data_IF_084444651336
#
_entry.id   IF_084444651336
#
_cell.length_a   1.000
_cell.length_b   1.000
_cell.length_c   1.000
_cell.angle_alpha   90.00
_cell.angle_beta   90.00
_cell.angle_gamma   90.00
#
_symmetry.space_group_name_H-M   'P 1'
#
loop_
_entity.id
_entity.type
_entity.pdbx_description
1 polymer ?
#
# COMPACT_ATOMS: atom_id res chain seq x y z
N UNK A 1 -56.84 -38.46 -14.70
CA UNK A 1 -55.39 -37.72 -14.58
C UNK A 1 -55.70 -36.03 -14.32
N UNK A 2 -56.45 -35.65 -15.04
CA UNK A 2 -56.07 -33.89 -14.16
C UNK A 2 -56.67 -33.61 -13.06
N UNK A 3 -57.12 -34.62 -12.39
CA UNK A 3 -57.33 -34.18 -11.14
C UNK A 3 -56.18 -35.17 -10.20
N UNK A 4 -55.41 -36.04 -10.56
CA UNK A 4 -54.24 -36.50 -9.42
C UNK A 4 -53.19 -34.67 -9.46
N UNK A 5 -52.81 -34.73 -10.87
CA UNK A 5 -52.35 -33.39 -10.66
C UNK A 5 -52.34 -32.10 -10.10
N UNK A 6 -53.37 -32.08 -10.08
CA UNK A 6 -54.20 -30.77 -8.87
C UNK A 6 -54.02 -31.03 -7.68
N UNK A 7 -54.20 -32.27 -7.29
CA UNK A 7 -53.92 -32.52 -6.06
C UNK A 7 -52.56 -32.79 -5.78
N UNK A 8 -51.71 -32.89 -6.36
CA UNK A 8 -50.43 -32.98 -6.35
C UNK A 8 -49.04 -31.34 -6.54
N UNK A 9 -50.01 -30.62 -6.85
CA UNK A 9 -49.79 -29.26 -7.13
C UNK A 9 -50.18 -28.36 -5.86
N UNK A 10 -51.58 -29.33 -5.66
CA UNK A 10 -51.80 -28.30 -4.09
C UNK A 10 -50.97 -28.77 -3.36
N UNK A 11 -50.50 -30.15 -3.26
CA UNK A 11 -49.53 -30.48 -2.36
C UNK A 11 -48.15 -30.14 -2.06
N UNK A 12 -47.94 -30.02 -3.44
CA UNK A 12 -46.44 -28.89 -3.42
C UNK A 12 -46.45 -27.48 -2.69
N UNK A 13 -47.66 -26.88 -2.94
CA UNK A 13 -48.18 -25.55 -2.60
C UNK A 13 -48.01 -25.50 -0.68
N UNK A 14 -48.40 -26.72 -0.43
CA UNK A 14 -48.08 -26.61 1.20
C UNK A 14 -46.40 -26.69 1.68
N UNK A 15 -45.76 -27.03 1.38
CA UNK A 15 -44.70 -27.36 1.60
C UNK A 15 -43.97 -25.79 2.27
N UNK A 16 -44.40 -24.52 1.92
CA UNK A 16 -44.03 -23.15 2.01
C UNK A 16 -43.19 -23.11 3.27
N UNK A 17 -42.20 -23.68 3.72
CA UNK A 17 -41.62 -23.62 5.06
C UNK A 17 -41.01 -22.60 5.23
N UNK A 18 -42.48 -21.77 6.12
CA UNK A 18 -42.42 -20.10 6.83
C UNK A 18 -41.04 -20.24 7.80
N UNK A 19 -39.89 -20.25 7.90
CA UNK A 19 -38.68 -20.08 8.36
C UNK A 19 -39.50 -18.92 9.79
N UNK A 20 -39.96 -19.20 10.49
CA UNK A 20 -40.42 -18.16 11.41
C UNK A 20 -38.94 -17.79 12.24
N UNK A 21 -38.64 -16.44 11.92
CA UNK A 21 -37.40 -15.54 12.38
C UNK A 21 -37.87 -14.84 13.20
N UNK A 22 -37.45 -15.93 14.52
CA UNK A 22 -37.14 -14.74 15.81
C UNK A 22 -36.56 -13.19 15.72
N UNK A 23 -37.52 -12.54 16.57
CA UNK A 23 -37.14 -11.14 16.44
C UNK A 23 -37.07 -10.64 18.20
N UNK A 24 -35.63 -10.11 18.09
CA UNK A 24 -35.42 -9.94 19.06
C UNK A 24 -35.71 -7.84 19.61
N UNK A 25 -36.14 -7.44 20.09
CA UNK A 25 -36.52 -5.71 20.35
C UNK A 25 -36.13 -5.75 21.59
N UNK A 26 -35.73 -4.39 21.85
CA UNK A 26 -35.03 -3.53 22.71
C UNK A 26 -35.09 -2.19 22.39
N UNK A 27 -34.71 -1.46 23.33
CA UNK A 27 -34.12 -0.33 24.09
C UNK A 27 -33.05 0.42 24.43
N UNK A 28 -31.98 0.95 24.41
CA UNK A 28 -30.64 1.53 24.70
C UNK A 28 -30.99 2.46 25.44
N UNK A 29 -30.74 3.06 26.33
CA UNK A 29 -30.84 4.05 27.40
C UNK A 29 -29.45 4.35 28.02
N UNK A 30 -29.26 5.61 28.69
CA UNK A 30 -28.25 6.13 29.56
C UNK A 30 -29.18 5.75 30.83
N UNK A 31 -28.07 5.00 31.85
CA UNK A 31 -28.50 4.26 33.01
C UNK A 31 -29.00 5.69 34.39
N UNK A 32 -28.33 6.88 34.26
CA UNK A 32 -28.00 8.23 34.69
C UNK A 32 -29.89 8.23 34.21
N UNK A 33 -29.38 9.46 33.14
CA UNK A 33 -30.15 10.16 32.72
C UNK A 33 -31.50 10.11 32.11
N UNK A 34 -31.45 8.20 31.99
CA UNK A 34 -32.70 7.26 31.10
C UNK A 34 -33.02 8.15 30.00
N UNK A 35 -31.86 8.68 29.10
CA UNK A 35 -32.08 9.17 27.62
C UNK A 35 -31.73 8.11 26.80
N UNK A 36 -32.35 8.02 25.78
CA UNK A 36 -32.72 6.92 24.39
C UNK A 36 -30.81 6.92 23.45
N UNK A 37 -29.76 6.50 23.68
CA UNK A 37 -28.79 6.12 23.11
C UNK A 37 -28.84 5.87 21.58
N UNK A 38 -28.99 6.89 20.73
CA UNK A 38 -29.25 6.85 19.39
C UNK A 38 -27.69 6.34 18.57
N UNK A 39 -27.95 5.55 17.64
CA UNK A 39 -26.40 4.98 17.06
C UNK A 39 -25.68 4.02 17.75
N UNK A 40 -26.06 3.29 19.18
CA UNK A 40 -25.43 2.47 19.79
C UNK A 40 -25.65 1.20 18.95
N UNK A 41 -24.46 0.20 19.03
CA UNK A 41 -24.10 -0.94 18.02
C UNK A 41 -24.32 -2.15 18.96
N UNK A 42 -25.71 -2.63 18.39
CA UNK A 42 -26.36 -3.56 19.12
C UNK A 42 -25.77 -5.10 18.06
N UNK A 43 -25.27 -6.12 18.72
CA UNK A 43 -24.62 -7.26 18.37
C UNK A 43 -25.50 -8.62 18.71
N UNK A 44 -25.55 -9.39 18.07
CA UNK A 44 -26.16 -10.84 18.38
C UNK A 44 -24.96 -11.78 18.38
N UNK A 45 -24.56 -12.60 19.16
CA UNK A 45 -23.47 -13.31 19.21
C UNK A 45 -24.03 -14.68 20.05
N UNK A 46 -22.78 -15.71 19.11
CA UNK A 46 -23.48 -17.38 19.85
C UNK A 46 -22.36 -17.50 21.13
N UNK A 47 -22.76 -17.68 22.44
CA UNK A 47 -21.86 -17.52 23.62
C UNK A 47 -21.73 -15.93 24.07
N UNK A 48 -20.83 -15.80 24.54
CA UNK A 48 -20.41 -14.89 25.74
C UNK A 48 -19.16 -13.87 24.94
N UNK A 49 -18.51 -14.54 23.80
CA UNK A 49 -17.81 -14.04 23.13
C UNK A 49 -17.19 -14.58 22.21
N UNK A 50 -18.41 -15.36 21.26
CA UNK A 50 -18.42 -16.16 20.25
C UNK A 50 -18.50 -14.49 18.98
N UNK A 51 -19.17 -15.48 17.54
CA UNK A 51 -18.87 -14.77 16.38
C UNK A 51 -20.07 -14.02 16.07
N UNK A 52 -20.30 -13.03 15.68
CA UNK A 52 -21.23 -11.99 15.57
C UNK A 52 -21.92 -12.83 14.65
N UNK A 53 -23.13 -12.92 15.04
CA UNK A 53 -24.53 -13.30 13.75
C UNK A 53 -25.40 -12.58 13.03
N UNK A 54 -25.41 -11.43 13.97
CA UNK A 54 -26.34 -10.10 13.32
C UNK A 54 -25.89 -8.94 14.25
N UNK A 55 -25.94 -7.86 13.32
CA UNK A 55 -26.12 -6.41 14.18
C UNK A 55 -26.44 -5.24 13.50
N UNK A 56 -27.29 -4.60 14.39
CA UNK A 56 -27.94 -3.30 14.25
C UNK A 56 -27.81 -2.27 15.03
N UNK A 57 -27.91 -1.10 14.81
CA UNK A 57 -27.53 0.71 15.18
C UNK A 57 -29.26 0.45 16.11
N UNK A 58 -29.04 1.27 17.29
CA UNK A 58 -30.29 1.73 17.71
C UNK A 58 -30.70 3.59 16.69
N UNK A 59 -32.28 3.43 16.82
CA UNK A 59 -32.63 4.66 16.35
C UNK A 59 -32.67 5.56 17.20
N UNK A 60 -33.01 6.88 16.73
CA UNK A 60 -32.98 8.32 17.58
C UNK A 60 -34.43 8.07 19.24
N UNK A 61 -35.18 6.85 19.04
CA UNK A 61 -35.53 6.40 20.40
C UNK A 61 -34.62 5.58 21.07
N UNK A 62 -33.57 5.25 20.61
CA UNK A 62 -32.78 4.21 21.23
C UNK A 62 -33.28 2.91 20.82
N UNK A 63 -34.28 2.63 20.06
CA UNK A 63 -34.58 1.34 19.98
C UNK A 63 -34.05 0.45 18.66
N UNK A 64 -33.58 -1.08 18.89
CA UNK A 64 -33.28 -1.77 17.39
C UNK A 64 -34.10 -3.20 17.86
N UNK A 65 -34.08 -3.44 16.69
CA UNK A 65 -34.02 -4.88 16.53
C UNK A 65 -33.56 -5.32 15.82
N UNK A 66 -33.26 -6.93 15.98
CA UNK A 66 -32.88 -7.90 15.46
C UNK A 66 -33.48 -9.23 14.86
N UNK A 67 -32.76 -10.26 14.28
CA UNK A 67 -33.67 -11.03 13.47
C UNK A 67 -32.39 -12.50 13.79
N UNK A 68 -32.90 -13.86 14.19
CA UNK A 68 -32.55 -14.68 14.40
C UNK A 68 -33.02 -16.07 14.30
N UNK A 69 -32.52 -17.05 13.60
CA UNK A 69 -32.90 -18.62 13.50
C UNK A 69 -33.72 -19.08 14.40
N UNK A 70 -32.46 -18.62 15.76
CA UNK A 70 -32.76 -19.58 17.05
C UNK A 70 -32.22 -18.50 18.01
N UNK A 71 -32.80 -18.59 19.22
CA UNK A 71 -32.50 -17.79 20.38
C UNK A 71 -31.86 -18.55 21.74
N UNK A 72 -31.15 -19.57 21.32
CA UNK A 72 -30.98 -20.64 21.79
C UNK A 72 -29.15 -20.59 21.95
N UNK A 73 -28.57 -20.01 23.52
CA UNK A 73 -27.19 -19.58 23.45
C UNK A 73 -27.01 -18.45 22.77
N UNK A 74 -27.72 -17.62 22.82
CA UNK A 74 -27.24 -15.87 22.01
C UNK A 74 -27.32 -14.94 23.23
N UNK A 75 -26.32 -13.94 22.94
CA UNK A 75 -25.89 -13.26 23.79
C UNK A 75 -25.61 -11.82 23.09
N UNK A 76 -26.50 -11.09 23.09
CA UNK A 76 -26.80 -9.35 22.68
C UNK A 76 -25.51 -8.45 23.20
N UNK A 77 -24.51 -8.40 22.71
CA UNK A 77 -23.84 -7.22 23.45
C UNK A 77 -23.96 -6.06 22.86
N UNK A 78 -24.01 -4.51 23.83
CA UNK A 78 -24.36 -3.62 23.15
C UNK A 78 -23.05 -2.67 23.37
N UNK A 79 -22.47 -1.82 22.49
CA UNK A 79 -21.50 -1.04 22.68
C UNK A 79 -22.11 0.52 22.35
N UNK A 80 -21.60 1.47 22.98
CA UNK A 80 -21.44 2.76 22.38
C UNK A 80 -20.75 3.73 23.13
N UNK A 81 -20.14 4.74 21.96
CA UNK A 81 -18.75 5.49 22.73
C UNK A 81 -19.18 6.24 24.02
N UNK A 82 -18.27 6.28 24.75
CA UNK A 82 -18.14 6.69 26.48
C UNK A 82 -19.03 5.73 27.39
N UNK A 83 -19.72 4.83 26.97
CA UNK A 83 -19.84 3.58 27.62
C UNK A 83 -19.59 2.74 27.85
N UNK A 84 -19.84 1.80 29.12
CA UNK A 84 -19.41 0.52 29.19
C UNK A 84 -20.07 -0.43 28.31
N UNK A 85 -19.67 -1.33 27.88
CA UNK A 85 -19.68 -2.37 27.28
C UNK A 85 -20.78 -3.19 27.73
N UNK A 86 -21.69 -4.12 27.36
CA UNK A 86 -22.44 -4.43 28.16
C UNK A 86 -22.87 -5.88 27.44
N UNK A 87 -22.82 -6.63 28.00
CA UNK A 87 -22.99 -8.25 27.15
C UNK A 87 -24.65 -8.84 28.06
N UNK A 88 -25.86 -9.44 27.40
CA UNK A 88 -26.55 -9.77 28.06
C UNK A 88 -26.88 -10.95 27.38
N UNK A 89 -27.50 -12.44 27.98
CA UNK A 89 -27.89 -13.69 27.26
C UNK A 89 -29.49 -13.21 27.11
N UNK A 90 -29.93 -13.72 25.96
CA UNK A 90 -30.98 -13.52 25.33
C UNK A 90 -31.94 -14.64 25.91
N UNK A 91 -32.48 -14.06 27.15
CA UNK A 91 -33.77 -14.94 27.50
C UNK A 91 -35.34 -14.40 26.97
N UNK A 92 -35.79 -15.34 26.14
CA UNK A 92 -37.42 -15.46 25.43
C UNK A 92 -37.81 -14.13 25.76
N UNK A 93 -38.43 -13.60 25.16
CA UNK A 93 -40.05 -12.39 24.48
C UNK A 93 -40.74 -11.76 25.29
N UNK A 94 -39.47 -10.60 25.82
CA UNK A 94 -40.22 -9.23 26.10
C UNK A 94 -38.73 -8.50 25.34
N UNK A 95 -39.40 -7.62 24.58
CA UNK A 95 -38.14 -6.29 24.43
C UNK A 95 -37.89 -6.24 25.68
N UNK A 96 -36.22 -5.75 25.11
CA UNK A 96 -35.19 -5.48 26.53
C UNK A 96 -34.73 -4.41 26.33
N UNK A 97 -34.96 -3.58 27.51
CA UNK A 97 -34.27 -2.33 28.30
C UNK A 97 -33.29 -2.45 28.55
N UNK A 98 -31.81 -1.89 27.77
CA UNK A 98 -30.50 -2.39 28.42
C UNK A 98 -30.42 -1.06 28.71
N UNK A 99 -29.67 -0.56 29.76
CA UNK A 99 -29.33 0.61 30.27
C UNK A 99 -27.67 0.24 30.68
N UNK A 100 -26.68 1.72 29.56
CA UNK A 100 -25.34 1.49 29.61
C UNK A 100 -25.12 2.44 30.63
N UNK A 101 -24.01 2.36 31.31
CA UNK A 101 -23.34 3.26 32.69
C UNK A 101 -22.18 4.30 31.34
N UNK A 102 -22.36 5.37 31.76
CA UNK A 102 -20.89 6.23 31.15
C UNK A 102 -19.90 5.47 31.69
N UNK A 103 -19.33 5.45 30.71
CA UNK A 103 -17.57 4.83 31.28
C UNK A 103 -16.88 6.02 30.60
N UNK A 104 -16.52 6.91 31.91
CA UNK A 104 -15.45 8.17 31.53
C UNK A 104 -14.03 7.04 31.20
N UNK A 105 -13.92 6.45 29.82
CA UNK A 105 -12.65 6.39 29.91
C UNK A 105 -12.18 7.42 30.11
N UNK A 106 -11.24 7.41 31.08
CA UNK A 106 -10.18 8.25 31.34
C UNK A 106 -9.42 7.19 30.07
N UNK A 107 -9.26 7.92 28.77
CA UNK A 107 -7.90 7.65 27.94
C UNK A 107 -6.71 7.45 28.98
N UNK A 108 -6.74 6.30 29.11
CA UNK A 108 -5.22 6.02 30.09
C UNK A 108 -4.44 6.97 29.50
N UNK A 109 -3.73 8.02 30.44
CA UNK A 109 -3.09 9.19 30.09
C UNK A 109 -1.49 7.91 29.19
N UNK A 110 -1.28 8.25 27.42
CA UNK A 110 -1.00 7.28 27.05
C UNK A 110 0.25 7.47 27.57
N UNK A 111 0.68 7.13 28.37
CA UNK A 111 2.33 7.17 29.33
C UNK A 111 2.78 6.47 28.01
N UNK A 112 3.17 7.04 27.38
CA UNK A 112 4.47 7.01 26.35
C UNK A 112 5.78 7.04 27.64
N UNK A 113 5.51 5.62 27.99
CA UNK A 113 6.83 4.86 28.44
C UNK A 113 7.80 5.61 27.94
N UNK A 114 9.24 6.27 28.05
CA UNK A 114 9.88 6.42 27.24
C UNK A 114 10.51 4.94 26.66
N UNK A 115 10.67 5.19 25.51
CA UNK A 115 11.24 3.88 24.78
C UNK A 115 10.09 3.15 23.91
N UNK A 116 8.80 3.43 23.41
CA UNK A 116 8.76 3.33 22.39
C UNK A 116 8.79 4.36 20.57
N UNK A 117 8.74 5.76 21.35
CA UNK A 117 9.16 7.05 20.41
C UNK A 117 9.64 8.14 21.41
N UNK A 118 11.13 8.54 21.05
CA UNK A 118 11.88 9.59 21.79
C UNK A 118 12.32 10.74 20.62
N UNK A 119 12.41 11.88 21.08
CA UNK A 119 12.57 13.25 20.26
C UNK A 119 14.17 13.47 21.07
N UNK A 120 14.83 14.09 20.20
CA UNK A 120 15.89 15.07 20.83
C UNK A 120 16.27 16.12 19.47
N UNK A 121 15.86 16.86 19.79
CA UNK A 121 16.00 17.94 19.15
C UNK A 121 15.24 18.12 17.98
N UNK A 122 16.01 17.94 16.52
CA UNK A 122 15.01 17.77 15.42
C UNK A 122 15.02 16.19 15.01
N UNK A 123 15.54 15.38 15.84
CA UNK A 123 15.50 14.11 15.40
C UNK A 123 14.38 13.18 16.57
N UNK A 124 13.38 12.73 15.29
CA UNK A 124 12.38 11.63 16.62
C UNK A 124 13.25 10.24 16.12
N UNK A 125 12.93 9.33 17.21
CA UNK A 125 13.58 7.86 16.84
C UNK A 125 12.05 7.01 17.31
N UNK A 126 12.47 6.21 16.76
CA UNK A 126 11.36 4.87 16.48
C UNK A 126 11.91 3.54 16.73
N UNK A 127 11.89 3.06 17.84
CA UNK A 127 12.39 1.66 18.62
C UNK A 127 11.55 0.21 17.54
N UNK A 128 12.14 0.01 16.68
CA UNK A 128 11.06 -0.73 15.33
C UNK A 128 10.84 -1.74 16.06
N UNK A 129 11.35 -2.41 16.69
CA UNK A 129 11.48 -3.82 17.75
C UNK A 129 9.84 -4.01 18.27
N UNK A 130 9.42 -2.64 18.88
CA UNK A 130 8.01 -2.51 19.15
C UNK A 130 7.22 -2.51 18.61
N UNK A 131 7.26 -2.41 17.05
CA UNK A 131 5.85 -2.33 16.31
C UNK A 131 5.84 -3.30 15.46
N UNK A 132 7.37 -4.00 15.32
CA UNK A 132 7.64 -5.44 13.91
C UNK A 132 6.63 -6.05 14.66
N UNK A 133 5.75 -7.21 14.06
CA UNK A 133 5.26 -8.46 14.08
C UNK A 133 5.28 -9.62 13.40
N UNK A 134 5.14 -10.83 13.91
CA UNK A 134 5.25 -11.94 12.70
C UNK A 134 5.01 -11.88 11.25
N UNK A 135 3.76 -10.75 11.58
CA UNK A 135 3.40 -11.04 10.02
C UNK A 135 3.87 -9.93 8.88
N UNK A 136 5.22 -8.87 9.83
CA UNK A 136 5.90 -8.31 8.47
C UNK A 136 6.85 -8.86 8.09
N UNK A 137 7.44 -8.83 6.89
CA UNK A 137 8.00 -9.53 6.08
C UNK A 137 9.42 -8.15 5.50
N UNK A 138 9.11 -7.06 5.22
CA UNK A 138 9.96 -5.78 5.47
C UNK A 138 9.65 -5.22 6.03
N UNK A 139 10.90 -3.93 6.01
CA UNK A 139 10.60 -2.63 6.46
C UNK A 139 9.57 -1.84 6.11
N UNK A 140 9.11 -1.49 4.94
CA UNK A 140 8.07 -1.14 4.58
C UNK A 140 6.69 -1.16 5.19
N UNK A 141 6.35 -2.72 5.81
CA UNK A 141 5.53 -3.29 6.69
C UNK A 141 5.13 -2.81 7.45
N UNK A 142 6.41 -2.46 8.36
CA UNK A 142 6.87 -1.85 9.68
C UNK A 142 6.39 -0.34 9.90
N UNK A 143 7.05 0.36 8.65
CA UNK A 143 7.12 2.09 8.39
C UNK A 143 5.27 1.94 8.69
N UNK A 144 4.89 1.47 7.42
CA UNK A 144 3.43 1.65 7.55
C UNK A 144 2.69 1.93 9.18
N UNK A 145 2.81 1.32 10.03
CA UNK A 145 2.82 1.67 11.69
C UNK A 145 2.93 2.58 12.37
N UNK A 146 3.72 2.80 11.90
CA UNK A 146 4.66 4.13 13.09
C UNK A 146 3.80 5.41 12.40
N UNK A 147 3.60 6.28 13.66
CA UNK A 147 3.00 7.54 13.56
C UNK A 147 3.76 8.65 12.70
N UNK A 148 2.30 9.40 11.92
CA UNK A 148 3.33 10.35 11.61
C UNK A 148 3.84 9.69 9.87
N UNK A 149 3.84 8.54 10.09
CA UNK A 149 4.59 8.05 8.55
C UNK A 149 3.47 7.65 7.68
N UNK A 150 3.87 7.53 6.47
CA UNK A 150 2.93 7.03 5.46
C UNK A 150 3.32 5.93 4.29
N UNK A 151 3.02 4.87 4.11
CA UNK A 151 3.84 4.85 2.90
C UNK A 151 2.78 4.39 1.93
N UNK A 152 2.57 5.17 0.84
CA UNK A 152 1.50 4.76 -0.76
C UNK A 152 2.31 3.76 -1.12
N UNK A 153 1.04 3.31 -2.25
CA UNK A 153 1.62 2.19 -3.05
C UNK A 153 2.34 2.30 -4.02
N UNK A 154 2.68 2.81 -4.27
CA UNK A 154 3.94 3.26 -5.59
C UNK A 154 5.10 3.09 -4.44
N UNK A 155 5.05 2.78 -2.60
CA UNK A 155 6.28 2.84 -2.33
C UNK A 155 7.13 4.34 -1.57
N UNK A 156 6.44 5.87 -2.01
CA UNK A 156 6.74 6.64 -1.64
C UNK A 156 6.16 6.87 -0.54
N UNK A 157 7.80 7.46 0.75
CA UNK A 157 7.30 7.17 2.43
C UNK A 157 7.19 8.86 2.55
N UNK A 158 6.20 9.36 3.42
CA UNK A 158 5.63 10.75 4.18
C UNK A 158 5.98 10.24 4.95
N UNK A 159 6.51 11.87 5.71
CA UNK A 159 6.12 11.99 7.39
C UNK A 159 5.49 13.30 7.12
N UNK A 160 4.17 13.29 8.43
CA UNK A 160 3.20 14.46 8.49
C UNK A 160 2.63 15.24 7.25
N UNK A 161 2.78 14.05 6.07
CA UNK A 161 2.07 14.45 4.65
C UNK A 161 3.49 14.74 3.59
N UNK A 162 4.91 15.36 4.12
CA UNK A 162 5.70 15.33 3.51
C UNK A 162 6.43 14.51 2.83
N UNK A 163 7.18 14.60 1.01
CA UNK A 163 7.82 13.22 1.03
C UNK A 163 9.21 13.11 1.61
N UNK A 164 9.45 11.89 1.98
CA UNK A 164 10.89 12.03 2.54
C UNK A 164 12.22 12.66 1.43
N UNK A 165 13.12 13.52 1.54
CA UNK A 165 14.60 13.87 0.90
C UNK A 165 15.04 12.93 0.73
N UNK A 166 15.65 12.13 1.59
CA UNK A 166 16.66 10.67 1.99
C UNK A 166 15.64 9.70 2.82
N UNK A 167 16.36 8.04 2.14
CA UNK A 167 16.44 7.47 3.18
C UNK A 167 17.84 7.01 3.16
N UNK A 168 17.97 6.77 4.43
CA UNK A 168 19.40 6.31 4.95
C UNK A 168 19.26 4.75 5.58
N UNK A 169 20.49 4.19 5.49
CA UNK A 169 20.96 3.00 6.51
C UNK A 169 22.48 3.36 7.08
N UNK A 170 22.01 2.88 8.48
CA UNK A 170 23.73 3.32 8.82
C UNK A 170 24.17 4.79 8.54
N UNK A 171 23.39 5.79 8.21
CA UNK A 171 23.83 7.25 7.88
C UNK A 171 24.56 7.16 6.34
N UNK A 172 23.85 6.24 5.59
CA UNK A 172 24.32 6.13 3.86
C UNK A 172 23.25 6.04 3.15
N UNK A 173 23.27 6.48 2.26
CA UNK A 173 22.34 6.18 1.07
C UNK A 173 22.86 5.07 -0.21
N UNK A 174 22.68 3.76 -0.06
CA UNK A 174 22.96 3.52 -1.56
C UNK A 174 22.17 3.11 -2.15
N UNK A 175 21.01 3.66 -1.98
CA UNK A 175 19.85 3.69 -3.11
C UNK A 175 19.60 4.68 -4.24
N UNK A 176 20.17 5.72 -4.26
CA UNK A 176 20.50 7.23 -4.35
C UNK A 176 19.20 7.57 -5.08
N UNK A 177 17.80 7.74 -3.61
CA UNK A 177 16.69 7.98 -3.85
C UNK A 177 15.82 6.89 -4.25
N UNK A 178 16.15 5.84 -4.79
CA UNK A 178 15.19 4.58 -5.51
C UNK A 178 15.11 3.40 -3.93
N UNK A 179 14.92 3.96 -3.17
CA UNK A 179 14.70 3.54 -1.45
C UNK A 179 13.86 2.37 -1.79
N UNK A 180 13.07 2.11 -2.59
CA UNK A 180 11.95 1.25 -2.54
C UNK A 180 12.71 -0.18 -2.75
N UNK A 181 14.29 -0.13 -3.37
CA UNK A 181 15.54 -1.10 -3.06
C UNK A 181 15.44 -1.72 -1.71
N UNK A 182 15.32 -0.82 -1.06
CA UNK A 182 16.05 -1.31 0.35
C UNK A 182 14.82 -1.13 0.78
N UNK A 183 13.42 -0.78 0.83
CA UNK A 183 12.46 -0.62 1.72
C UNK A 183 11.43 -1.98 1.84
N UNK A 184 11.35 -2.31 0.38
CA UNK A 184 10.76 -3.69 -0.01
C UNK A 184 11.73 -5.10 0.20
N UNK A 185 12.51 -4.82 0.71
CA UNK A 185 13.78 -6.06 0.45
C UNK A 185 14.31 -6.17 1.84
N UNK A 186 15.08 -5.52 2.85
CA UNK A 186 15.32 -5.38 3.61
C UNK A 186 14.04 -6.03 4.77
N UNK A 187 14.63 -6.99 5.42
CA UNK A 187 13.88 -7.59 6.77
C UNK A 187 13.21 -6.70 7.37
N UNK A 188 12.03 -6.68 7.68
CA UNK A 188 11.33 -6.23 9.48
C UNK A 188 12.51 -6.57 10.24
N UNK A 189 12.60 -7.52 10.76
CA UNK A 189 13.50 -8.10 11.57
C UNK A 189 14.86 -7.64 12.04
N UNK A 190 15.43 -7.30 10.88
CA UNK A 190 16.82 -6.68 10.71
C UNK A 190 17.45 -5.54 11.13
N UNK A 191 15.93 -4.58 11.39
CA UNK A 191 16.22 -3.25 11.78
C UNK A 191 15.48 -3.00 12.70
N UNK A 192 16.30 -1.93 13.54
CA UNK A 192 16.03 -1.61 15.38
C UNK A 192 15.70 -0.71 15.99
N UNK A 193 16.34 0.56 14.51
CA UNK A 193 15.26 1.47 15.00
C UNK A 193 15.41 2.76 13.44
N UNK A 194 13.93 3.57 13.73
CA UNK A 194 14.11 4.14 12.42
C UNK A 194 14.16 5.57 13.37
N UNK A 195 14.99 6.52 12.31
CA UNK A 195 15.50 7.95 12.72
C UNK A 195 14.69 8.91 11.84
N UNK A 196 13.63 9.69 11.96
CA UNK A 196 13.03 11.09 11.41
C UNK A 196 13.89 12.35 11.62
N UNK A 197 14.69 13.00 10.69
CA UNK A 197 15.32 13.84 11.04
C UNK A 197 14.70 15.24 10.67
N UNK A 198 13.77 15.79 11.25
CA UNK A 198 13.13 17.12 10.28
C UNK A 198 14.43 18.11 10.21
N UNK A 199 13.94 19.19 9.26
CA UNK A 199 14.80 20.20 8.68
C UNK A 199 16.06 19.80 8.31
N UNK A 200 16.19 18.62 7.71
CA UNK A 200 17.30 17.51 7.08
C UNK A 200 18.06 18.77 5.98
N UNK A 201 19.28 18.69 6.14
CA UNK A 201 20.11 19.57 5.48
C UNK A 201 21.47 18.28 5.34
N UNK A 202 21.37 17.39 4.13
CA UNK A 202 22.06 16.76 3.75
C UNK A 202 23.59 17.18 3.21
N UNK A 203 24.11 18.71 2.87
CA UNK A 203 25.02 19.09 2.67
C UNK A 203 25.68 19.90 4.00
N UNK A 204 26.57 19.06 4.98
CA UNK A 204 27.48 19.55 6.07
C UNK A 204 27.55 21.20 5.96
N UNK A 205 28.36 21.89 5.31
CA UNK A 205 28.29 22.85 5.22
C UNK A 205 27.39 23.93 5.20
N UNK A 206 26.26 23.36 4.57
CA UNK A 206 25.14 24.75 4.93
C UNK A 206 24.27 24.40 6.18
N UNK A 207 24.55 23.12 6.56
CA UNK A 207 24.17 22.83 8.09
C UNK A 207 23.84 23.93 9.18
N UNK A 208 22.82 24.86 9.65
CA UNK A 208 22.92 25.72 10.54
C UNK A 208 22.94 26.68 10.10
N UNK A 209 23.01 27.06 8.49
CA UNK A 209 23.24 28.59 7.48
C UNK A 209 21.73 28.70 6.31
N UNK A 210 21.28 27.41 6.32
CA UNK A 210 20.09 27.70 5.54
C UNK A 210 19.05 26.80 5.69
N UNK A 211 18.07 26.91 6.36
CA UNK A 211 16.59 26.32 6.52
C UNK A 211 16.46 25.75 5.45
N UNK A 212 15.83 24.52 5.74
CA UNK A 212 15.16 23.25 5.37
C UNK A 212 14.35 22.90 6.03
N UNK A 213 12.88 22.37 5.09
CA UNK A 213 12.23 21.88 5.98
C UNK A 213 11.63 20.39 5.60
N UNK A 214 12.61 19.88 4.44
CA UNK A 214 13.15 18.61 4.14
C UNK A 214 13.43 17.58 5.51
N UNK A 215 12.26 16.18 5.01
CA UNK A 215 12.74 15.29 6.25
C UNK A 215 13.42 14.23 5.47
N UNK A 216 14.66 13.44 6.62
CA UNK A 216 14.66 12.50 6.20
C UNK A 216 14.68 11.14 6.85
N UNK A 217 14.73 10.23 6.09
CA UNK A 217 14.49 9.22 7.04
C UNK A 217 15.89 8.05 7.32
N UNK A 218 16.71 7.78 8.24
CA UNK A 218 17.44 7.01 8.75
C UNK A 218 17.28 5.36 9.41
N UNK A 219 17.45 4.23 8.82
CA UNK A 219 17.31 3.04 9.79
C UNK A 219 18.66 2.65 10.30
N UNK A 220 18.24 1.96 11.29
CA UNK A 220 19.26 1.68 12.16
C UNK A 220 19.29 0.07 12.09
N UNK A 221 20.53 -0.78 11.70
CA UNK A 221 20.31 -2.09 11.87
C UNK A 221 20.59 -2.81 13.31
N UNK A 222 20.05 -3.88 13.60
CA UNK A 222 20.69 -4.30 14.87
C UNK A 222 22.15 -5.20 14.77
N UNK A 223 22.97 -4.99 15.57
CA UNK A 223 24.27 -5.25 15.78
C UNK A 223 24.82 -6.15 15.29
N UNK A 224 23.72 -7.33 15.32
CA UNK A 224 23.86 -8.88 14.78
C UNK A 224 23.71 -9.05 13.47
N UNK A 225 22.92 -8.09 12.65
CA UNK A 225 22.88 -7.86 10.93
C UNK A 225 23.71 -7.69 10.40
N UNK A 226 24.26 -6.19 11.13
CA UNK A 226 25.59 -5.33 10.46
C UNK A 226 26.54 -6.19 9.66
N UNK A 227 26.96 -5.71 8.44
CA UNK A 227 28.21 -6.29 8.04
C UNK A 227 27.93 -7.93 7.21
N UNK A 228 26.45 -7.84 7.70
CA UNK A 228 26.24 -9.78 7.39
C UNK A 228 25.72 -9.55 6.18
N UNK A 229 25.70 -10.74 5.11
CA UNK A 229 25.08 -10.90 3.76
C UNK A 229 23.68 -11.51 4.26
N UNK A 230 22.50 -10.44 3.76
CA UNK A 230 21.20 -11.03 3.95
C UNK A 230 20.83 -11.37 2.38
N UNK A 231 20.55 -12.51 2.33
CA UNK A 231 19.45 -13.26 1.31
C UNK A 231 18.16 -13.16 1.33
N UNK A 232 17.38 -12.90 0.35
CA UNK A 232 16.28 -13.58 0.31
C UNK A 232 15.11 -13.74 -0.75
N UNK A 233 14.47 -14.87 -1.41
CA UNK A 233 14.28 -15.39 -1.73
C UNK A 233 13.03 -16.11 -1.86
N UNK A 234 12.01 -15.33 -2.88
CA UNK A 234 10.40 -15.47 -3.26
C UNK A 234 10.15 -16.25 -4.57
N UNK A 235 9.13 -16.90 -4.47
CA UNK A 235 9.11 -17.92 -5.78
C UNK A 235 7.46 -18.21 -5.30
N UNK A 236 6.74 -17.61 -6.51
CA UNK A 236 5.21 -17.91 -6.66
C UNK A 236 5.06 -18.32 -8.43
N UNK A 237 4.35 -19.48 -8.05
CA UNK A 237 3.46 -19.57 -9.39
C UNK A 237 2.31 -20.25 -9.28
N UNK A 238 1.33 -19.78 -10.10
CA UNK A 238 0.07 -20.81 -10.80
C UNK A 238 -0.17 -20.84 -12.20
N UNK A 239 -1.56 -20.99 -12.48
CA UNK A 239 -1.84 -21.31 -13.61
C UNK A 239 -3.23 -20.60 -13.82
N UNK A 240 -3.38 -20.12 -14.97
CA UNK A 240 -4.73 -19.41 -15.34
C UNK A 240 -5.18 -19.90 -16.99
N UNK A 241 -4.78 -19.19 -17.61
CA UNK A 241 -4.96 -18.94 -19.34
C UNK A 241 -3.70 -18.87 -19.75
N UNK A 242 -2.32 -19.33 -18.82
CA UNK A 242 -1.31 -19.13 -18.65
C UNK A 242 -0.66 -19.50 -17.47
N UNK A 243 0.71 -19.89 -17.74
CA UNK A 243 1.61 -20.19 -16.83
C UNK A 243 1.73 -19.01 -15.88
N UNK A 244 1.29 -19.07 -14.29
CA UNK A 244 1.55 -16.97 -14.09
C UNK A 244 3.05 -18.00 -13.00
N UNK A 245 4.23 -16.93 -12.67
CA UNK A 245 4.88 -16.34 -12.09
C UNK A 245 5.35 -15.35 -11.22
N UNK A 246 6.06 -15.40 -10.01
CA UNK A 246 5.91 -14.09 -9.33
C UNK A 246 7.60 -14.45 -8.72
N UNK A 247 8.47 -13.65 -8.54
CA UNK A 247 9.90 -14.52 -8.52
C UNK A 247 10.85 -13.01 -8.12
N UNK A 248 11.34 -12.95 -6.76
CA UNK A 248 12.38 -11.75 -6.41
C UNK A 248 14.19 -13.11 -5.59
N UNK A 249 15.00 -11.87 -5.70
CA UNK A 249 15.97 -13.12 -5.37
C UNK A 249 16.97 -11.96 -4.96
N UNK A 250 17.13 -11.36 -3.72
CA UNK A 250 17.77 -9.91 -3.14
C UNK A 250 18.88 -10.20 -2.57
N UNK A 251 19.98 -9.62 -2.51
CA UNK A 251 21.16 -9.59 -1.74
C UNK A 251 21.65 -8.76 -1.23
N UNK A 252 21.49 -8.52 0.04
CA UNK A 252 22.07 -7.08 0.76
C UNK A 252 23.32 -7.00 1.34
N UNK A 253 24.23 -6.62 1.49
CA UNK A 253 24.99 -6.21 2.79
C UNK A 253 25.25 -4.96 2.82
N UNK A 254 24.78 -4.49 4.37
CA UNK A 254 24.86 -3.32 4.96
C UNK A 254 26.11 -2.64 6.02
N UNK A 255 26.93 -2.13 5.99
CA UNK A 255 27.99 -1.88 6.91
C UNK A 255 27.77 -0.47 6.56
N UNK A 256 29.20 -0.08 7.85
CA UNK A 256 29.30 1.50 7.87
C UNK A 256 30.08 1.85 7.17
N UNK A 257 30.81 1.59 6.16
CA UNK A 257 31.70 1.74 4.97
C UNK A 257 31.72 1.34 3.83
N UNK A 258 30.80 0.30 3.94
CA UNK A 258 30.45 -0.50 2.74
C UNK A 258 28.60 -0.91 2.50
N UNK A 259 28.33 -0.55 1.30
CA UNK A 259 26.92 -1.12 1.56
C UNK A 259 26.81 -1.74 -0.16
N UNK A 260 26.17 -2.85 -0.11
CA UNK A 260 25.62 -3.30 -1.41
C UNK A 260 24.22 -4.04 -1.23
N UNK A 261 23.67 -3.98 -2.40
CA UNK A 261 22.12 -3.80 -2.92
C UNK A 261 21.98 -5.03 -4.48
N UNK A 262 21.72 -5.87 -4.49
CA UNK A 262 21.75 -6.84 -5.66
C UNK A 262 20.28 -7.45 -5.78
N UNK A 263 19.42 -6.87 -6.57
CA UNK A 263 18.24 -7.24 -6.84
C UNK A 263 17.64 -7.99 -8.28
N UNK A 264 16.76 -8.82 -8.33
CA UNK A 264 16.45 -9.78 -9.30
C UNK A 264 14.87 -9.73 -8.88
N UNK A 265 13.95 -9.28 -10.00
CA UNK A 265 12.47 -9.94 -10.01
C UNK A 265 11.77 -9.84 -11.24
N UNK A 266 11.04 -11.07 -11.32
CA UNK A 266 10.41 -11.32 -12.54
C UNK A 266 8.61 -11.44 -11.64
N UNK A 267 7.86 -11.02 -13.02
CA UNK A 267 6.86 -11.63 -12.64
C UNK A 267 5.80 -11.35 -13.94
N UNK A 268 4.98 -11.98 -14.13
CA UNK A 268 3.48 -11.67 -15.04
C UNK A 268 2.25 -11.86 -14.19
N UNK A 269 1.91 -11.20 -13.07
CA UNK A 269 0.96 -10.92 -12.48
C UNK A 269 0.48 -10.14 -12.52
N UNK A 270 0.92 -8.76 -12.45
CA UNK A 270 -0.05 -7.21 -12.76
C UNK A 270 1.02 -6.96 -11.59
N UNK A 271 2.18 -6.86 -11.29
CA UNK A 271 2.42 -5.85 -9.99
C UNK A 271 3.78 -5.59 -11.42
N UNK A 272 3.55 -3.90 -10.76
CA UNK A 272 4.94 -3.09 -11.49
C UNK A 272 5.79 -2.73 -10.84
N UNK A 273 7.04 -3.09 -11.42
CA UNK A 273 8.18 -3.57 -11.23
C UNK A 273 9.18 -1.73 -11.16
N UNK A 274 8.70 -1.22 -11.88
CA UNK A 274 9.33 0.32 -12.66
C UNK A 274 9.58 0.89 -11.10
N UNK A 275 8.87 0.87 -10.49
CA UNK A 275 8.97 1.21 -8.85
C UNK A 275 10.35 0.90 -8.34
N UNK A 276 10.68 0.06 -8.74
CA UNK A 276 12.32 0.12 -7.82
C UNK A 276 12.89 0.00 -8.41
N UNK A 277 12.89 0.69 -9.46
CA UNK A 277 13.97 1.73 -10.10
C UNK A 277 13.79 3.42 -10.16
N UNK A 278 12.48 3.73 -9.62
CA UNK A 278 11.90 4.75 -9.86
C UNK A 278 12.88 5.83 -8.37
N UNK A 279 13.57 6.78 -8.87
CA UNK A 279 13.58 7.96 -7.57
C UNK A 279 12.31 8.41 -6.98
N UNK A 280 12.17 8.23 -5.76
CA UNK A 280 10.93 8.27 -4.83
C UNK A 280 11.61 9.54 -4.35
N UNK A 281 12.90 9.56 -3.76
CA UNK A 281 13.01 11.18 -3.16
C UNK A 281 12.66 12.19 -3.23
N UNK A 282 12.68 13.41 -2.56
CA UNK A 282 12.11 14.52 -3.04
C UNK A 282 13.34 15.11 -3.81
N UNK A 283 14.61 14.66 -4.08
CA UNK A 283 16.40 15.13 -3.62
C UNK A 283 15.94 16.91 -3.89
N UNK A 284 17.17 17.42 -3.21
CA UNK A 284 17.63 18.99 -3.72
C UNK A 284 17.20 19.13 -5.16
N UNK A 285 17.04 20.28 -5.35
CA UNK A 285 16.56 20.92 -6.74
C UNK A 285 17.47 20.80 -7.35
N UNK A 286 18.87 20.09 -7.40
CA UNK A 286 19.46 19.58 -8.37
C UNK A 286 19.29 18.27 -9.14
N UNK A 287 18.19 17.92 -8.50
CA UNK A 287 18.50 16.09 -9.26
C UNK A 287 17.18 16.12 -9.82
N UNK A 288 16.43 17.48 -10.03
CA UNK A 288 15.36 17.22 -11.07
C UNK A 288 15.91 17.04 -12.59
N UNK A 289 16.09 15.65 -12.81
CA UNK A 289 16.04 15.13 -14.02
C UNK A 289 14.42 15.34 -15.06
N UNK A 290 14.21 16.06 -15.66
CA UNK A 290 12.54 16.19 -15.69
C UNK A 290 12.92 14.68 -16.77
N UNK A 291 11.62 14.08 -16.49
CA UNK A 291 11.34 12.62 -17.30
C UNK A 291 10.30 12.90 -17.92
N UNK A 292 11.20 13.52 -19.55
CA UNK A 292 10.70 13.68 -20.58
C UNK A 292 10.33 12.48 -21.25
N UNK A 293 9.23 11.67 -20.77
CA UNK A 293 8.79 10.24 -21.75
C UNK A 293 8.24 11.07 -22.88
N UNK A 294 8.16 10.58 -24.05
CA UNK A 294 8.26 10.99 -25.40
C UNK A 294 6.62 10.18 -26.04
N UNK A 295 5.56 10.66 -25.89
CA UNK A 295 4.37 10.21 -26.30
C UNK A 295 4.83 8.43 -27.37
N UNK A 296 4.47 7.64 -26.82
CA UNK A 296 4.72 6.33 -27.67
C UNK A 296 3.87 5.99 -28.43
N UNK A 297 2.10 6.14 -28.56
CA UNK A 297 1.13 5.98 -29.31
C UNK A 297 0.27 7.15 -29.32
N UNK A 298 -0.59 7.60 -30.52
CA UNK A 298 -1.55 8.27 -30.43
C UNK A 298 -2.58 8.35 -28.61
N UNK A 299 -2.40 9.29 -28.34
CA UNK A 299 -2.95 10.05 -27.11
C UNK A 299 -4.62 9.55 -27.03
N UNK A 300 -4.68 8.19 -26.85
CA UNK A 300 -6.41 7.67 -26.84
C UNK A 300 -6.37 7.93 -25.42
N UNK A 301 -7.60 8.59 -24.94
CA UNK A 301 -7.70 8.86 -23.24
C UNK A 301 -7.46 7.14 -22.81
N UNK A 302 -7.02 6.85 -21.63
CA UNK A 302 -6.96 5.67 -20.97
C UNK A 302 -8.56 5.95 -20.07
N UNK A 303 -9.49 4.67 -20.31
CA UNK A 303 -10.51 5.28 -19.27
C UNK A 303 -9.96 4.54 -18.01
N UNK A 304 -10.48 6.19 -17.11
CA UNK A 304 -10.28 5.88 -15.61
C UNK A 304 -11.32 5.08 -15.04
N UNK A 305 -10.73 3.50 -14.46
CA UNK A 305 -11.27 2.36 -14.16
C UNK A 305 -11.00 2.33 -12.39
N UNK A 306 -12.14 2.57 -11.74
CA UNK A 306 -12.21 2.32 -10.14
C UNK A 306 -11.56 1.01 -9.52
N UNK A 307 -10.72 0.69 -10.68
CA UNK A 307 -9.72 -0.90 -10.26
C UNK A 307 -8.63 -0.37 -9.88
N UNK A 308 -7.99 -1.22 -8.83
CA UNK A 308 -6.36 -1.28 -8.48
C UNK A 308 -5.66 -1.55 -10.13
N UNK A 309 -4.36 -0.70 -10.34
CA UNK A 309 -3.50 -1.06 -11.35
C UNK A 309 -2.96 -2.40 -11.36
N UNK A 310 -2.79 -2.71 -10.26
CA UNK A 310 -2.66 -4.59 -10.34
C UNK A 310 -3.88 -5.67 -10.68
N UNK A 311 -5.27 -5.13 -10.87
CA UNK A 311 -5.92 -5.39 -11.57
C UNK A 311 -6.09 -5.08 -13.48
N UNK A 312 -5.42 -3.82 -13.54
CA UNK A 312 -5.66 -3.49 -14.90
C UNK A 312 -4.08 -4.01 -15.74
N UNK A 313 -2.86 -4.02 -15.11
CA UNK A 313 -1.41 -4.60 -15.81
C UNK A 313 -1.44 -6.11 -16.10
N UNK A 314 -1.91 -6.18 -17.58
CA UNK A 314 -1.09 -7.33 -17.86
C UNK A 314 0.10 -6.92 -18.96
N UNK A 315 0.87 -7.32 -17.42
CA UNK A 315 2.66 -7.27 -17.91
C UNK A 315 3.97 -8.90 -17.88
N UNK A 316 4.62 -8.77 -18.67
CA UNK A 316 5.56 -9.48 -17.91
C UNK A 316 6.83 -9.28 -18.12
N UNK A 317 7.08 -8.41 -16.68
CA UNK A 317 8.41 -7.87 -16.15
C UNK A 317 10.01 -8.88 -15.71
N UNK A 318 10.97 -8.08 -16.19
CA UNK A 318 11.74 -8.41 -15.43
C UNK A 318 12.52 -6.75 -14.93
N UNK A 319 12.80 -7.19 -13.78
CA UNK A 319 14.22 -5.84 -13.37
C UNK A 319 15.41 -6.25 -12.46
N UNK A 320 16.30 -5.91 -12.94
CA UNK A 320 17.53 -6.44 -12.17
C UNK A 320 18.50 -5.34 -11.87
N UNK A 321 19.20 -4.82 -10.72
CA UNK A 321 19.68 -4.04 -10.17
C UNK A 321 20.39 -4.58 -9.03
N UNK A 322 22.37 -3.34 -9.38
CA UNK A 322 23.54 -3.62 -8.88
C UNK A 322 23.94 -1.90 -7.97
N UNK A 323 23.91 -2.55 -6.52
CA UNK A 323 23.88 -1.20 -5.83
C UNK A 323 24.93 -1.04 -5.38
N UNK A 324 26.14 -0.22 -5.55
CA UNK A 324 27.11 -0.40 -4.50
C UNK A 324 27.80 1.15 -3.91
N UNK A 325 27.40 0.93 -2.44
CA UNK A 325 27.83 2.25 -2.17
C UNK A 325 29.67 2.31 -1.30
N UNK A 326 30.15 2.88 -1.34
CA UNK A 326 31.71 2.95 -0.82
C UNK A 326 31.97 4.38 0.45
N UNK A 327 32.06 4.19 1.78
CA UNK A 327 32.70 5.25 2.08
C UNK A 327 34.32 5.35 2.43
N UNK A 328 34.94 6.19 1.39
CA UNK A 328 36.40 6.19 1.56
C UNK A 328 36.62 6.88 2.99
N UNK A 329 36.17 7.90 3.64
CA UNK A 329 36.22 8.69 4.68
C UNK A 329 35.09 8.98 5.32
N UNK A 330 35.19 9.54 6.09
CA UNK A 330 34.15 10.28 7.08
C UNK A 330 33.29 11.36 6.03
N UNK A 331 34.50 11.70 5.07
CA UNK A 331 33.38 12.87 4.55
C UNK A 331 33.26 12.53 2.85
N UNK A 332 34.21 11.55 2.30
CA UNK A 332 34.11 10.96 1.31
C UNK A 332 33.33 9.76 1.00
N UNK A 333 32.38 9.23 -0.04
CA UNK A 333 31.95 8.40 -0.70
C UNK A 333 31.25 8.11 -2.18
N UNK A 334 31.81 6.94 -2.61
CA UNK A 334 31.59 6.55 -3.72
C UNK A 334 30.56 5.70 -3.96
N UNK A 335 29.60 6.11 -4.87
CA UNK A 335 28.28 5.13 -5.62
C UNK A 335 28.04 4.87 -6.89
N UNK A 336 28.11 3.38 -7.05
CA UNK A 336 27.81 2.91 -8.20
C UNK A 336 26.41 2.13 -8.13
N UNK A 337 25.68 2.72 -9.28
CA UNK A 337 23.73 2.03 -9.58
C UNK A 337 24.20 1.71 -10.84
N UNK A 338 23.80 0.36 -11.73
CA UNK A 338 23.10 -0.36 -12.20
C UNK A 338 21.81 -0.74 -12.47
N UNK A 339 21.30 -0.43 -13.52
CA UNK A 339 19.17 -0.94 -13.41
C UNK A 339 19.28 -1.55 -15.07
N UNK A 340 18.31 -2.23 -14.89
CA UNK A 340 18.19 -3.05 -16.41
C UNK A 340 16.49 -3.54 -16.21
N UNK A 341 15.59 -3.42 -16.90
CA UNK A 341 14.36 -3.47 -16.98
C UNK A 341 13.87 -3.88 -18.64
N UNK A 342 13.37 -5.48 -18.17
CA UNK A 342 12.49 -5.58 -19.62
C UNK A 342 11.32 -5.77 -19.52
N UNK A 343 10.41 -4.86 -19.84
CA UNK A 343 8.87 -5.33 -19.98
C UNK A 343 8.13 -5.52 -21.26
N UNK A 344 7.19 -6.51 -21.18
CA UNK A 344 6.01 -6.45 -22.03
C UNK A 344 4.47 -6.51 -21.65
N UNK A 345 4.06 -5.25 -21.93
CA UNK A 345 2.80 -5.05 -21.37
C UNK A 345 1.66 -4.99 -22.47
N UNK A 346 0.66 -5.84 -22.39
CA UNK A 346 -0.76 -5.73 -23.14
C UNK A 346 -1.83 -5.08 -22.46
N UNK A 347 -2.36 -4.25 -22.93
CA UNK A 347 -3.72 -3.41 -23.06
C UNK A 347 -4.75 -4.09 -24.09
N UNK A 348 -5.58 -4.11 -22.96
CA UNK A 348 -7.17 -4.34 -24.06
C UNK A 348 -8.24 -3.38 -23.22
N UNK A 349 -8.79 -2.34 -24.28
CA UNK A 349 -9.73 -1.91 -24.26
C UNK A 349 -10.87 -1.31 -25.33
N UNK A 350 -12.28 -1.17 -24.67
CA UNK A 350 -12.67 -0.31 -25.93
C UNK A 350 -13.96 0.53 -25.15
N UNK A 351 -14.30 1.38 -25.82
CA UNK A 351 -14.96 2.63 -26.18
C UNK A 351 -16.24 2.65 -26.90
N UNK A 352 -17.42 3.00 -26.54
CA UNK A 352 -18.34 3.24 -27.29
C UNK A 352 -18.91 4.71 -26.47
N UNK A 353 -18.87 5.58 -27.60
CA UNK A 353 -19.23 7.11 -27.72
C UNK A 353 -20.28 7.39 -28.97
N UNK A 354 -21.71 7.88 -28.09
CA UNK A 354 -23.03 8.00 -28.65
C UNK A 354 -23.32 9.15 -28.53
N UNK A 355 -23.40 9.77 -29.60
CA UNK A 355 -23.50 11.70 -30.09
C UNK A 355 -24.99 11.19 -30.20
N UNK A 356 -25.94 12.57 -29.93
CA UNK A 356 -27.21 12.70 -29.85
C UNK A 356 -27.36 13.97 -31.17
N UNK A 357 -27.87 13.59 -32.16
CA UNK A 357 -28.02 15.43 -33.00
C UNK A 357 -29.59 14.76 -32.96
N UNK A 358 -30.31 16.31 -33.15
CA UNK A 358 -31.43 16.81 -33.06
C UNK A 358 -32.18 15.66 -33.80
N UNK A 359 -32.32 14.70 -35.29
CA UNK A 359 -32.31 14.15 -35.70
C UNK A 359 -31.69 12.80 -35.91
N UNK A 360 -30.67 12.64 -35.66
CA UNK A 360 -30.22 11.01 -35.65
C UNK A 360 -29.01 11.00 -34.23
N UNK A 361 -28.38 9.24 -34.26
CA UNK A 361 -27.68 9.20 -33.05
C UNK A 361 -27.24 8.41 -33.96
N UNK A 362 -25.77 8.77 -33.55
CA UNK A 362 -24.40 8.30 -34.17
C UNK A 362 -23.63 7.53 -32.70
N UNK A 363 -23.81 5.80 -32.95
CA UNK A 363 -22.82 5.16 -32.21
C UNK A 363 -21.35 5.21 -32.85
N UNK A 364 -20.78 5.52 -32.18
CA UNK A 364 -19.09 4.78 -32.76
C UNK A 364 -18.40 3.89 -31.52
N UNK A 365 -17.67 2.98 -31.86
CA UNK A 365 -17.47 1.38 -31.01
C UNK A 365 -16.23 1.61 -31.13
N UNK A 366 -14.79 1.74 -30.24
CA UNK A 366 -13.75 1.51 -30.95
C UNK A 366 -12.95 0.66 -29.77
N UNK A 367 -12.40 -0.76 -30.40
CA UNK A 367 -11.70 -1.34 -29.47
C UNK A 367 -10.25 -1.54 -30.07
N UNK A 368 -8.97 -1.13 -28.83
CA UNK A 368 -8.30 -1.26 -28.82
C UNK A 368 -7.11 -2.60 -28.50
N UNK A 369 -6.22 -2.88 -29.19
CA UNK A 369 -5.20 -3.87 -28.35
C UNK A 369 -3.69 -3.39 -28.78
N UNK A 370 -3.34 -3.17 -27.23
CA UNK A 370 -1.69 -2.77 -27.70
C UNK A 370 -0.44 -3.93 -26.82
N UNK A 371 0.59 -3.83 -27.79
CA UNK A 371 1.24 -4.55 -27.21
C UNK A 371 2.75 -3.59 -27.53
N UNK A 372 2.98 -3.81 -25.81
CA UNK A 372 4.14 -3.18 -25.99
C UNK A 372 5.32 -3.53 -25.26
N UNK A 373 6.58 -3.55 -25.94
CA UNK A 373 7.89 -3.91 -25.72
C UNK A 373 8.73 -2.69 -24.79
N UNK A 374 9.08 -2.65 -24.04
CA UNK A 374 10.11 -1.63 -23.28
C UNK A 374 11.34 -2.25 -22.73
N UNK A 375 12.76 -1.95 -23.04
CA UNK A 375 13.72 -2.40 -22.40
C UNK A 375 14.02 -0.30 -21.76
N UNK A 376 15.01 -0.94 -20.55
CA UNK A 376 15.82 0.44 -19.80
C UNK A 376 16.76 0.06 -19.56
N UNK A 377 17.77 0.65 -19.72
CA UNK A 377 18.95 0.54 -18.99
C UNK A 377 19.42 1.65 -18.19
N UNK A 378 19.95 1.64 -17.43
CA UNK A 378 20.47 2.87 -16.93
C UNK A 378 21.91 2.84 -15.72
N UNK A 379 22.27 3.53 -15.09
CA UNK A 379 24.03 3.54 -14.59
C UNK A 379 24.43 4.82 -14.24
N UNK A 380 24.83 4.94 -12.73
CA UNK A 380 24.74 6.13 -12.25
C UNK A 380 26.31 6.02 -11.40
N UNK A 381 27.31 7.13 -11.48
CA UNK A 381 28.75 6.90 -11.08
C UNK A 381 28.95 8.19 -9.82
N UNK A 382 28.66 8.47 -9.06
CA UNK A 382 28.32 9.55 -8.19
C UNK A 382 29.53 9.50 -7.33
N UNK A 383 30.70 10.54 -7.09
CA UNK A 383 31.66 10.71 -5.98
C UNK A 383 30.73 12.52 -5.09
N UNK A 384 30.86 11.74 -4.06
CA UNK A 384 30.66 13.04 -3.09
C UNK A 384 31.82 13.03 -2.20
N UNK A 385 31.85 14.60 -1.85
CA UNK A 385 33.13 15.05 -0.71
C UNK A 385 32.32 16.14 0.16
N UNK A 386 31.75 15.42 1.47
CA UNK A 386 30.85 16.07 1.92
C UNK A 386 31.45 16.91 3.09
N UNK A 387 32.86 17.81 3.45
CA UNK A 387 32.92 18.34 4.37
C UNK A 387 32.32 19.70 5.48
N UNK A 388 32.77 19.89 6.16
CA UNK A 388 31.96 20.61 7.08
C UNK A 388 32.22 22.04 6.54
N UNK A 389 33.80 22.46 5.47
CA UNK A 389 33.66 23.68 4.86
C UNK A 389 33.72 23.84 3.48
N UNK A 390 33.19 22.77 2.97
CA UNK A 390 33.17 22.00 1.72
C UNK A 390 32.04 21.39 0.90
N UNK A 391 31.51 21.42 0.05
CA UNK A 391 30.72 20.07 -0.67
C UNK A 391 31.62 20.18 -2.29
N UNK A 392 31.68 18.77 -2.32
CA UNK A 392 31.57 18.61 -3.86
C UNK A 392 31.27 17.30 -4.57
N UNK A 393 30.19 16.92 -5.45
CA UNK A 393 29.44 16.08 -5.46
C UNK A 393 29.75 16.11 -7.62
N UNK A 394 30.02 14.94 -8.05
CA UNK A 394 30.42 14.48 -9.31
C UNK A 394 29.76 13.72 -9.45
N UNK A 395 28.32 13.65 -10.58
CA UNK A 395 27.75 12.76 -10.84
C UNK A 395 28.12 12.39 -12.49
N UNK A 396 28.31 10.60 -12.84
CA UNK A 396 28.61 10.71 -14.23
C UNK A 396 26.84 10.22 -14.44
N UNK A 397 26.43 9.55 -15.47
CA UNK A 397 24.93 9.17 -15.31
C UNK A 397 24.62 8.71 -17.03
N UNK A 398 24.09 7.72 -17.49
CA UNK A 398 23.60 7.12 -18.66
C UNK A 398 22.29 6.79 -18.62
N UNK A 399 21.64 7.02 -19.31
CA UNK A 399 20.12 6.02 -19.28
C UNK A 399 20.05 5.94 -20.97
N UNK A 400 19.30 4.27 -21.26
CA UNK A 400 18.86 4.25 -22.53
C UNK A 400 17.42 3.86 -22.54
N UNK A 401 16.74 3.60 -23.39
CA UNK A 401 15.40 3.54 -23.33
C UNK A 401 14.95 2.74 -24.68
N UNK A 402 15.22 1.35 -24.99
CA UNK A 402 14.55 1.36 -26.14
C UNK A 402 12.66 0.30 -26.26
N UNK A 403 12.05 1.12 -26.67
CA UNK A 403 10.45 1.32 -26.95
C UNK A 403 9.99 0.24 -28.49
N UNK A 404 9.40 -0.49 -28.54
CA UNK A 404 8.61 -0.96 -29.40
C UNK A 404 7.31 -1.34 -29.14
N UNK A 405 6.54 -1.26 -30.33
CA UNK A 405 4.84 -1.73 -29.97
C UNK A 405 4.25 -1.46 -31.09
N UNK A 406 3.05 -2.49 -30.90
CA UNK A 406 2.00 -2.79 -32.13
C UNK A 406 0.90 -2.33 -31.08
N UNK A 407 -0.15 -1.59 -32.12
CA UNK A 407 -1.81 -1.15 -31.92
C UNK A 407 -2.42 -1.49 -32.91
N UNK A 408 -3.29 -1.95 -32.57
CA UNK A 408 -4.43 -2.78 -33.28
C UNK A 408 -5.56 -2.22 -32.86
N UNK A 409 -5.93 -1.40 -33.65
CA UNK A 409 -7.74 -0.59 -33.53
C UNK A 409 -8.71 -0.64 -34.79
N UNK A 410 -9.82 -1.54 -33.73
CA UNK A 410 -10.69 -2.03 -34.60
C UNK A 410 -11.94 -1.07 -33.88
N UNK A 411 -12.69 -0.21 -35.56
CA UNK A 411 -13.91 0.65 -35.59
C UNK A 411 -14.47 0.76 -36.10
N UNK A 412 -15.07 2.02 -36.74
CA UNK A 412 -15.53 1.86 -38.37
C UNK A 412 -14.34 2.69 -38.83
N UNK A 413 -13.63 2.24 -38.45
CA UNK A 413 -12.00 2.45 -39.39
C UNK A 413 -11.27 1.12 -39.19
N UNK A 414 -10.58 0.29 -39.67
CA UNK A 414 -9.15 -0.29 -38.91
C UNK A 414 -8.30 0.52 -38.83
N UNK A 415 -7.01 0.69 -38.11
CA UNK A 415 -5.88 1.74 -37.72
C UNK A 415 -5.02 0.53 -37.29
N UNK A 416 -4.01 0.30 -38.11
CA UNK A 416 -2.78 -0.24 -37.59
C UNK A 416 -1.56 0.34 -37.36
N UNK A 417 -0.83 0.72 -36.37
CA UNK A 417 0.05 1.29 -36.02
C UNK A 417 1.15 0.81 -35.34
N UNK A 418 2.50 0.48 -35.62
CA UNK A 418 3.63 0.18 -35.47
C UNK A 418 4.43 1.15 -35.02
N UNK A 419 5.05 0.76 -33.84
CA UNK A 419 6.07 2.10 -32.93
C UNK A 419 7.51 1.54 -33.09
N UNK A 420 8.54 1.64 -33.04
CA UNK A 420 9.83 1.76 -32.51
C UNK A 420 10.64 2.97 -32.27
N UNK A 421 11.06 2.95 -31.19
CA UNK A 421 11.62 4.50 -30.59
C UNK A 421 12.85 4.13 -29.97
N UNK A 422 14.33 4.57 -29.67
CA UNK A 422 15.13 4.33 -28.83
C UNK A 422 15.62 5.86 -28.38
N UNK A 423 15.77 6.17 -27.13
CA UNK A 423 16.40 7.40 -26.51
C UNK A 423 17.63 7.24 -25.90
N UNK A 424 18.68 8.07 -25.91
CA UNK A 424 19.89 7.96 -25.09
C UNK A 424 20.12 9.23 -24.08
N UNK A 425 20.41 9.43 -23.08
CA UNK A 425 20.94 10.44 -22.26
C UNK A 425 22.04 9.72 -21.29
N UNK A 426 22.96 11.20 -21.77
CA UNK A 426 24.35 10.93 -21.08
C UNK A 426 24.39 12.22 -19.89
#
# INVERSE_FOLDING_TARGET
>A
MKTAIILSLLSFLLHIHTNAQNTIKGRVTDKVTRQPLESATVTLQQGGDGNIINYTLTDADGRFQLSSSSLKDRTITVFYMGYRKKAIPVLISRPLTIELEQETVLLKEVQIRPGRVWGRQDTLKYDLTRFTSSKDRNVSDVLKKLPGINVEENGTIKYNGKVISNLYVEGMDVSGGRYNQINNNLKADAVQAAEVIEGHQPIKSLRGKTFTDDVALNLKLKPEVRSQWIYTVMAGGGYGEKALYDASFNVLQLSRNRQTVYTYKANNIGRNLFSDQQKLASGNSFDRVTDSNPPIFLPLPEPAMPLSQKRLLFNETHTASANRLYRLDEEKQLRFQLGYIHDRTTRQYGSEEIYYFAQDTVHTATNRHDRLKTDCLNGEVNYEDNAASRYTRENFSFAGTWKSGVSDITGDNVIFQKIKNSQWEL
#
